data_IF_252904430885
#
_entry.id   IF_252904430885
#
_cell.length_a   1.000
_cell.length_b   1.000
_cell.length_c   1.000
_cell.angle_alpha   90.00
_cell.angle_beta   90.00
_cell.angle_gamma   90.00
#
_symmetry.space_group_name_H-M   'P 1'
#
loop_
_entity.id
_entity.type
_entity.pdbx_description
1 polymer ?
#
# COMPACT_ATOMS: atom_id res chain seq x y z
N UNK A 1 5.68 -12.00 -9.55
CA UNK A 1 4.81 -11.27 -8.80
C UNK A 1 4.79 -10.48 -9.55
N UNK A 2 3.63 -9.56 -10.01
CA UNK A 2 2.87 -8.20 -10.85
C UNK A 2 2.40 -7.47 -9.89
N UNK A 3 2.78 -6.34 -9.55
CA UNK A 3 2.18 -5.43 -8.87
C UNK A 3 1.66 -4.48 -9.68
N UNK A 4 0.70 -3.93 -9.20
CA UNK A 4 0.02 -2.45 -9.33
C UNK A 4 0.30 -1.88 -8.79
N UNK A 5 0.70 -0.75 -9.15
CA UNK A 5 1.07 0.81 -8.67
C UNK A 5 0.28 1.82 -9.03
N UNK A 6 -0.57 1.92 -8.00
CA UNK A 6 -1.34 3.10 -7.85
C UNK A 6 -0.16 4.87 -7.34
N UNK A 7 -0.06 5.37 -8.02
CA UNK A 7 0.62 6.80 -8.13
C UNK A 7 -0.47 7.81 -7.85
N UNK A 8 -0.02 8.42 -6.61
CA UNK A 8 -0.95 9.80 -6.63
C UNK A 8 0.17 10.80 -6.72
N UNK A 9 0.64 11.41 -7.87
CA UNK A 9 1.12 12.67 -7.91
C UNK A 9 0.02 13.44 -8.28
N UNK A 10 0.49 14.58 -7.44
CA UNK A 10 -0.67 15.97 -7.59
C UNK A 10 -1.80 16.04 -8.87
N UNK A 11 -2.93 15.70 -8.60
CA UNK A 11 -3.60 15.95 -10.06
C UNK A 11 -4.47 14.82 -10.82
N UNK A 12 -5.77 14.11 -10.42
CA UNK A 12 -6.27 13.17 -11.25
C UNK A 12 -6.07 11.25 -10.39
N UNK A 13 -7.07 11.64 -9.90
CA UNK A 13 -7.58 10.67 -9.61
C UNK A 13 -6.85 8.53 -9.32
N UNK A 14 -6.51 8.28 -8.21
CA UNK A 14 -6.41 6.89 -8.10
C UNK A 14 -7.15 6.53 -6.44
N UNK A 15 -8.13 5.86 -7.13
CA UNK A 15 -9.16 5.47 -6.03
C UNK A 15 -8.86 3.92 -5.45
N UNK A 16 -8.56 3.99 -4.35
CA UNK A 16 -9.30 2.65 -3.51
C UNK A 16 -10.27 2.81 -3.70
N UNK A 17 -10.98 1.46 -4.66
CA UNK A 17 -12.55 1.66 -4.84
C UNK A 17 -13.12 1.98 -3.65
N UNK A 18 -13.00 1.55 -2.37
CA UNK A 18 -13.29 2.11 -1.43
C UNK A 18 -12.39 1.51 -0.51
N UNK A 19 -12.89 2.72 0.60
CA UNK A 19 -12.66 3.16 2.29
C UNK A 19 -12.03 1.78 2.95
N UNK A 20 -10.97 1.43 3.72
CA UNK A 20 -11.07 0.60 4.74
C UNK A 20 -10.97 0.65 6.06
N UNK A 21 -12.03 0.29 6.98
CA UNK A 21 -11.95 0.45 8.08
C UNK A 21 -11.85 -0.76 8.71
N UNK A 22 -11.03 0.02 10.17
CA UNK A 22 -10.39 -1.17 11.10
C UNK A 22 -10.62 -1.16 12.31
N UNK A 23 -11.54 -2.00 13.02
CA UNK A 23 -12.06 -1.60 14.44
C UNK A 23 -11.35 -2.78 15.25
N UNK A 24 -10.53 -2.09 16.18
CA UNK A 24 -10.38 -2.84 17.31
C UNK A 24 -10.71 -2.55 18.07
N UNK A 25 -10.46 -2.99 19.67
CA UNK A 25 -11.25 -2.72 20.94
C UNK A 25 -11.64 -1.44 21.36
N UNK A 26 -10.02 -0.88 21.38
CA UNK A 26 -10.26 0.99 21.81
C UNK A 26 -9.97 1.74 20.48
N UNK A 27 -10.03 1.54 19.18
CA UNK A 27 -9.41 2.21 18.30
C UNK A 27 -10.14 1.82 17.10
N UNK A 28 -10.69 3.29 16.14
CA UNK A 28 -10.80 2.92 15.08
C UNK A 28 -10.32 3.58 13.85
N UNK A 29 -9.71 2.85 13.07
CA UNK A 29 -8.80 3.11 11.65
C UNK A 29 -9.37 3.30 10.42
N UNK A 30 -9.29 4.20 10.10
CA UNK A 30 -9.58 4.10 8.26
C UNK A 30 -8.97 4.93 7.56
N UNK A 31 -8.61 4.13 6.36
CA UNK A 31 -8.14 4.75 4.92
C UNK A 31 -8.51 4.66 4.02
N UNK A 32 -8.73 6.53 3.91
CA UNK A 32 -9.76 6.72 2.70
C UNK A 32 -8.63 7.65 1.63
N UNK A 33 -9.51 7.89 0.88
CA UNK A 33 -9.35 9.24 -0.11
C UNK A 33 -8.52 10.25 0.40
N UNK A 34 -7.98 11.45 0.36
CA UNK A 34 -7.41 12.44 0.79
C UNK A 34 -8.57 13.33 0.96
N UNK A 35 -9.31 13.61 -0.25
CA UNK A 35 -10.26 13.99 0.13
C UNK A 35 -11.44 13.92 0.90
N UNK A 36 -11.43 13.03 1.34
CA UNK A 36 -12.70 12.66 2.16
C UNK A 36 -12.91 12.86 3.84
N UNK A 37 -13.24 13.86 4.00
CA UNK A 37 -13.39 14.82 5.22
C UNK A 37 -13.74 13.67 6.28
N UNK A 38 -12.98 13.27 7.42
CA UNK A 38 -13.39 12.55 8.41
C UNK A 38 -12.90 12.61 9.46
N UNK A 39 -13.49 13.63 10.37
CA UNK A 39 -13.04 13.95 11.90
C UNK A 39 -12.50 13.00 12.45
N UNK A 40 -11.17 12.80 12.88
CA UNK A 40 -10.35 12.18 13.05
C UNK A 40 -9.37 13.03 14.20
N UNK A 41 -9.06 12.18 15.42
CA UNK A 41 -8.49 12.88 16.64
C UNK A 41 -6.96 12.70 15.76
N UNK A 42 -5.76 11.94 15.23
CA UNK A 42 -5.46 11.88 14.62
C UNK A 42 -5.08 11.46 12.82
N UNK A 43 -4.25 12.00 12.04
CA UNK A 43 -4.42 11.36 10.62
C UNK A 43 -3.03 11.75 10.14
N UNK A 44 -2.39 10.67 9.14
CA UNK A 44 -1.27 10.69 8.78
C UNK A 44 -1.94 10.61 7.24
N UNK A 45 -1.39 12.26 6.63
CA UNK A 45 -1.45 12.09 4.97
C UNK A 45 -0.39 11.56 3.95
N UNK A 46 -0.53 11.82 2.66
CA UNK A 46 0.68 11.75 1.82
C UNK A 46 0.98 10.00 1.80
N UNK A 47 0.26 9.36 1.55
CA UNK A 47 0.22 7.54 1.01
C UNK A 47 0.30 7.41 -0.19
N UNK A 48 0.92 6.65 -0.74
CA UNK A 48 0.96 6.26 -1.98
C UNK A 48 0.96 4.72 -1.93
N UNK A 49 -0.41 3.86 -2.16
CA UNK A 49 -0.65 2.49 -2.60
C UNK A 49 0.11 1.89 -3.22
N UNK A 50 0.58 0.57 -3.19
CA UNK A 50 0.99 -0.31 -4.30
C UNK A 50 0.24 -1.74 -3.95
N UNK A 51 -0.38 -2.18 -5.25
CA UNK A 51 -1.31 -3.08 -4.87
C UNK A 51 -0.62 -4.48 -4.91
N UNK A 52 -0.64 -5.91 -4.83
CA UNK A 52 -0.12 -7.00 -4.96
C UNK A 52 -1.16 -7.38 -6.14
N UNK A 53 -0.96 -7.95 -7.32
CA UNK A 53 -1.87 -8.65 -8.56
C UNK A 53 -1.73 -10.32 -8.44
N UNK A 54 -2.68 -10.68 -9.17
CA UNK A 54 -3.23 -12.49 -9.07
C UNK A 54 -4.50 -12.27 -7.85
N UNK A 55 -5.04 -13.82 -7.78
CA UNK A 55 -5.19 -14.64 -6.83
C UNK A 55 -4.26 -14.78 -5.91
N UNK A 56 -3.95 -14.24 -5.26
CA UNK A 56 -2.94 -15.17 -4.13
C UNK A 56 -3.48 -16.51 -3.38
N UNK A 57 -2.88 -17.23 -4.74
CA UNK A 57 -3.11 -18.64 -3.89
C UNK A 57 -3.15 -18.64 -2.40
N UNK A 58 -4.04 -19.32 -1.34
CA UNK A 58 -3.45 -19.31 0.23
C UNK A 58 -2.49 -19.89 0.39
N UNK A 59 -1.76 -20.85 -0.77
CA UNK A 59 -0.40 -21.56 -0.65
C UNK A 59 0.47 -20.52 -0.29
N UNK A 60 0.62 -19.35 -1.13
CA UNK A 60 1.18 -18.62 -1.39
C UNK A 60 1.89 -18.00 0.00
N UNK A 61 2.55 -18.15 1.27
CA UNK A 61 3.54 -17.68 2.18
C UNK A 61 4.42 -16.53 2.15
N UNK A 62 4.38 -15.83 2.83
CA UNK A 62 5.81 -15.14 2.99
C UNK A 62 5.54 -13.85 1.60
N UNK A 63 4.84 -13.33 0.99
CA UNK A 63 4.73 -12.50 -0.06
C UNK A 63 5.02 -11.48 0.54
N UNK A 64 4.21 -10.90 1.54
CA UNK A 64 4.14 -9.47 2.42
C UNK A 64 5.49 -9.26 2.67
N UNK A 65 6.13 -10.27 3.82
CA UNK A 65 7.22 -10.61 4.52
C UNK A 65 8.36 -10.39 3.03
N UNK A 66 8.67 -10.88 2.29
CA UNK A 66 9.27 -10.67 1.38
C UNK A 66 9.30 -9.16 0.26
N UNK A 67 7.94 -8.63 0.55
CA UNK A 67 7.77 -7.31 -0.01
C UNK A 67 8.40 -6.19 1.13
N UNK A 68 7.90 -6.37 2.50
CA UNK A 68 8.63 -5.66 3.47
C UNK A 68 10.34 -5.74 3.60
N UNK A 69 11.12 -6.87 3.29
CA UNK A 69 12.32 -6.83 3.90
C UNK A 69 12.89 -5.84 2.71
N UNK A 70 12.39 -5.99 1.72
CA UNK A 70 12.72 -5.49 0.58
C UNK A 70 12.82 -3.65 0.61
N UNK A 71 11.90 -3.59 1.19
CA UNK A 71 11.11 -2.12 1.31
C UNK A 71 12.26 -1.49 2.83
N UNK A 72 12.00 -2.18 3.70
CA UNK A 72 13.31 -2.35 5.12
C UNK A 72 14.60 -1.60 4.77
N UNK A 73 14.82 -2.91 4.08
CA UNK A 73 16.22 -2.88 3.37
C UNK A 73 16.74 -1.57 2.74
N UNK A 74 15.85 -0.57 2.16
CA UNK A 74 15.51 0.54 1.21
C UNK A 74 15.80 1.41 2.34
N UNK A 75 15.20 1.48 3.89
CA UNK A 75 14.59 2.64 5.05
C UNK A 75 13.41 2.91 4.64
N UNK A 76 12.65 2.23 3.96
CA UNK A 76 11.33 2.76 3.41
C UNK A 76 10.37 1.90 4.61
N UNK A 77 9.67 2.87 4.94
CA UNK A 77 8.55 2.47 6.06
C UNK A 77 7.39 2.44 5.56
N UNK A 78 7.02 1.70 5.73
CA UNK A 78 5.55 0.64 5.19
C UNK A 78 4.24 0.70 6.39
N UNK A 79 2.98 1.03 5.59
CA UNK A 79 1.90 0.85 6.39
C UNK A 79 1.48 -0.40 5.46
N UNK A 80 1.01 -1.85 6.32
CA UNK A 80 0.62 -3.03 5.38
C UNK A 80 -0.70 -3.63 5.62
N UNK A 81 -1.80 -3.64 4.55
CA UNK A 81 -3.36 -3.84 4.90
C UNK A 81 -3.69 -5.03 3.40
N UNK A 82 -3.98 -6.25 4.56
CA UNK A 82 -4.57 -7.39 3.82
C UNK A 82 -5.63 -7.04 3.88
N UNK A 83 -6.29 -7.95 2.56
CA UNK A 83 -7.87 -8.14 2.50
C UNK A 83 -7.67 -9.53 2.55
N UNK A 84 -8.93 -10.32 1.68
CA UNK A 84 -9.25 -11.55 1.41
C UNK A 84 -8.18 -11.90 0.21
N UNK A 85 -8.68 -10.83 -0.81
CA UNK A 85 -8.10 -11.16 -2.01
C UNK A 85 -6.56 -10.86 -2.32
N UNK A 86 -6.35 -9.60 -2.16
CA UNK A 86 -4.96 -9.02 -2.07
C UNK A 86 -4.09 -8.43 -0.84
N UNK A 87 -3.03 -8.31 -1.32
CA UNK A 87 -2.24 -7.27 -0.02
C UNK A 87 -2.23 -5.69 -0.92
N UNK A 88 -2.16 -4.85 -0.13
CA UNK A 88 -1.54 -3.13 -0.36
C UNK A 88 -0.52 -2.95 0.51
N UNK A 89 0.09 -2.32 0.12
CA UNK A 89 1.65 -2.21 1.00
C UNK A 89 1.46 -0.44 0.71
N UNK A 90 1.21 0.34 1.51
CA UNK A 90 0.92 1.94 1.96
C UNK A 90 2.62 2.37 2.06
N UNK A 91 3.29 3.38 1.03
CA UNK A 91 4.57 3.99 1.48
C UNK A 91 4.05 5.55 1.52
N UNK A 92 4.91 6.65 1.92
CA UNK A 92 4.87 7.47 2.07
C UNK A 92 5.21 8.04 0.20
N UNK A 93 4.41 8.80 0.05
CA UNK A 93 4.26 9.33 -1.25
C UNK A 93 5.65 9.89 -2.22
N UNK A 94 6.45 10.78 -0.88
CA UNK A 94 7.70 11.03 -1.66
C UNK A 94 8.83 9.71 -2.19
N UNK A 95 8.59 8.80 -1.04
CA UNK A 95 9.05 7.49 -0.95
C UNK A 95 8.64 6.52 -2.07
N UNK A 96 7.73 6.70 -2.81
CA UNK A 96 7.22 6.14 -3.88
C UNK A 96 8.14 5.62 -5.21
N UNK A 97 9.16 6.86 -5.10
CA UNK A 97 9.73 6.64 -6.66
C UNK A 97 11.10 5.61 -5.98
N UNK A 98 11.57 5.52 -4.77
CA UNK A 98 12.62 4.55 -3.91
C UNK A 98 12.33 3.47 -4.37
N UNK A 99 10.58 3.35 -3.39
CA UNK A 99 10.32 2.08 -3.33
C UNK A 99 9.94 1.42 -4.49
N UNK A 100 9.40 1.87 -5.59
CA UNK A 100 9.18 1.22 -7.03
C UNK A 100 10.87 0.84 -7.71
N UNK A 101 11.89 1.50 -7.64
CA UNK A 101 13.25 1.34 -7.45
C UNK A 101 13.51 -0.04 -6.71
N UNK A 102 13.64 0.24 -5.66
CA UNK A 102 13.91 -1.15 -4.77
C UNK A 102 12.98 -2.29 -4.90
N UNK A 103 12.32 -2.34 -5.12
CA UNK A 103 10.52 -3.47 -5.78
C UNK A 103 11.42 -3.82 -7.24
N UNK A 104 11.55 -3.16 -7.97
CA UNK A 104 12.36 -3.54 -9.59
C UNK A 104 13.64 -4.11 -9.34
N UNK A 105 14.51 -3.65 -8.48
CA UNK A 105 16.02 -4.35 -8.27
C UNK A 105 15.61 -5.88 -7.66
N UNK A 106 15.01 -5.74 -7.01
CA UNK A 106 14.55 -7.00 -6.09
C UNK A 106 13.59 -8.10 -7.32
N UNK A 107 13.68 -7.85 -8.44
CA UNK A 107 12.97 -8.62 -9.53
C UNK A 107 11.55 -8.45 -9.28
N UNK A 108 10.52 -7.54 -8.85
CA UNK A 108 8.97 -7.16 -8.71
C UNK A 108 8.83 -6.53 -10.00
N UNK A 109 7.90 -6.65 -10.79
CA UNK A 109 7.65 -6.28 -11.90
C UNK A 109 6.13 -5.23 -11.61
N UNK A 110 6.09 -4.21 -12.31
CA UNK A 110 4.51 -3.02 -12.49
C UNK A 110 4.10 -3.01 -13.64
N UNK A 111 2.89 -3.52 -13.25
CA UNK A 111 2.05 -3.08 -14.77
C UNK A 111 1.39 -1.21 -14.75
N UNK A 112 1.71 -0.94 -16.01
CA UNK A 112 1.55 0.25 -16.18
C UNK A 112 -0.64 0.72 -16.20
#
# INVERSE_FOLDING_TARGET
MRLKLFLNIGEKHLYLPSSKVFSAHNALSIVCDINTNIASEKSEKDWACIKVLGPLDFALTGILARISNVLAEAEISIFALSTYDTDYVLVKSNTLLASKKALKKAGYIFEN
#
